data_IF_877628224477
#
_entry.id   IF_877628224477
#
_cell.length_a   1.000
_cell.length_b   1.000
_cell.length_c   1.000
_cell.angle_alpha   90.00
_cell.angle_beta   90.00
_cell.angle_gamma   90.00
#
_symmetry.space_group_name_H-M   'P 1'
#
loop_
_entity.id
_entity.type
_entity.pdbx_description
1 polymer ?
#
# COMPACT_ATOMS: atom_id res chain seq x y z
N UNK A 1 -13.54 0.91 33.89
CA UNK A 1 -12.78 2.04 33.38
C UNK A 1 -12.91 2.42 32.16
N UNK A 2 -14.13 3.89 32.17
CA UNK A 2 -14.20 4.06 30.71
C UNK A 2 -13.29 5.32 30.53
N UNK A 3 -12.99 5.00 29.67
CA UNK A 3 -12.01 6.12 28.46
C UNK A 3 -12.44 7.32 28.57
N UNK A 4 -12.18 8.78 28.96
CA UNK A 4 -13.01 9.86 28.41
C UNK A 4 -12.65 10.67 27.29
N UNK A 5 -11.69 9.88 26.88
CA UNK A 5 -10.57 11.07 25.42
C UNK A 5 -11.39 10.66 24.20
N UNK A 6 -13.04 9.75 24.22
CA UNK A 6 -13.04 9.81 23.17
C UNK A 6 -13.88 10.72 22.08
N UNK A 7 -13.59 12.06 22.54
CA UNK A 7 -14.06 13.11 21.50
C UNK A 7 -13.00 14.05 20.98
N UNK A 8 -11.71 13.58 20.54
CA UNK A 8 -10.49 14.34 19.86
C UNK A 8 -10.22 13.41 18.78
N UNK A 9 -10.09 13.42 17.71
CA UNK A 9 -9.87 12.23 16.76
C UNK A 9 -8.09 12.61 16.59
N UNK A 10 -7.79 12.30 17.59
CA UNK A 10 -6.30 11.85 17.68
C UNK A 10 -5.75 10.60 17.32
N UNK A 11 -5.90 10.43 16.12
CA UNK A 11 -5.68 9.01 15.45
C UNK A 11 -4.05 8.65 16.35
N UNK A 12 -3.65 9.32 17.15
CA UNK A 12 -2.10 8.96 17.32
C UNK A 12 -1.64 7.58 18.48
N UNK A 13 -1.04 7.23 17.90
CA UNK A 13 -0.81 5.64 17.98
C UNK A 13 0.12 5.95 19.47
N UNK A 14 0.16 4.77 19.70
CA UNK A 14 1.23 3.94 21.25
C UNK A 14 1.90 3.18 20.32
N UNK A 15 3.46 3.82 20.86
CA UNK A 15 4.52 2.56 20.51
C UNK A 15 4.86 1.97 21.94
N UNK A 16 5.41 0.52 21.11
CA UNK A 16 5.85 -0.58 22.00
C UNK A 16 7.17 -0.77 21.70
N UNK A 17 8.28 -0.12 22.83
CA UNK A 17 9.68 -0.14 22.29
C UNK A 17 9.82 -1.65 22.89
N UNK A 18 10.21 -2.76 22.47
CA UNK A 18 10.91 -4.16 22.84
C UNK A 18 11.87 -4.21 22.67
N UNK A 19 12.76 -3.36 21.93
CA UNK A 19 13.85 -3.52 21.65
C UNK A 19 14.81 -2.32 21.93
N UNK A 20 16.37 -2.55 22.24
CA UNK A 20 17.20 -1.54 22.55
C UNK A 20 17.85 -1.17 21.57
N UNK A 21 18.41 0.15 21.44
CA UNK A 21 18.97 1.15 20.23
C UNK A 21 20.65 0.48 19.73
N UNK A 22 20.98 -0.57 20.80
CA UNK A 22 22.33 -1.24 20.82
C UNK A 22 22.01 -2.78 19.48
N UNK A 23 20.48 -3.19 19.85
CA UNK A 23 19.92 -4.26 19.27
C UNK A 23 19.43 -3.82 17.79
N UNK A 24 18.89 -2.77 17.90
CA UNK A 24 18.22 -2.23 16.41
C UNK A 24 19.39 -1.97 14.99
N UNK A 25 20.47 -1.36 16.25
CA UNK A 25 21.64 -0.86 15.16
C UNK A 25 22.27 -2.14 14.62
N UNK A 26 22.41 -3.51 15.55
CA UNK A 26 23.29 -5.02 14.91
C UNK A 26 22.18 -5.31 13.92
N UNK A 27 20.65 -5.49 14.39
CA UNK A 27 19.82 -5.70 12.73
C UNK A 27 19.92 -5.22 11.75
N UNK A 28 20.18 -3.58 11.79
CA UNK A 28 20.35 -2.50 10.51
C UNK A 28 21.51 -2.75 10.13
N UNK A 29 22.60 -3.07 10.49
CA UNK A 29 24.16 -3.27 10.20
C UNK A 29 23.99 -5.26 9.15
N UNK A 30 23.31 -5.91 10.02
CA UNK A 30 22.92 -7.11 9.47
C UNK A 30 22.14 -7.11 8.10
N UNK A 31 21.20 -6.04 8.07
CA UNK A 31 20.56 -6.35 6.96
C UNK A 31 21.23 -5.54 5.75
N UNK A 32 21.92 -4.22 6.25
CA UNK A 32 22.88 -3.88 5.30
C UNK A 32 23.68 -4.77 4.65
N UNK A 33 24.70 -5.96 5.22
CA UNK A 33 25.02 -7.27 5.05
C UNK A 33 25.04 -7.60 3.88
N UNK A 34 23.34 -8.32 4.13
CA UNK A 34 22.64 -9.43 3.54
C UNK A 34 22.61 -8.46 2.20
N UNK A 35 21.99 -7.38 2.23
CA UNK A 35 22.01 -6.41 1.23
C UNK A 35 22.76 -6.28 0.20
N UNK A 36 24.25 -5.95 0.82
CA UNK A 36 25.39 -5.83 0.41
C UNK A 36 25.92 -7.18 -0.24
N UNK A 37 25.85 -8.22 0.26
CA UNK A 37 26.30 -9.55 0.21
C UNK A 37 25.79 -10.81 -0.67
N UNK A 38 24.49 -10.68 -0.28
CA UNK A 38 22.97 -11.56 -0.94
C UNK A 38 22.71 -10.75 -2.05
N UNK A 39 22.16 -9.79 -1.68
CA UNK A 39 20.95 -9.02 -2.55
C UNK A 39 19.89 -9.54 -3.00
N UNK A 40 19.02 -8.95 -4.31
CA UNK A 40 17.70 -9.17 -3.98
C UNK A 40 17.38 -9.08 -6.33
N UNK A 41 16.92 -10.06 -6.06
CA UNK A 41 16.26 -10.25 -7.26
C UNK A 41 15.36 -9.65 -8.37
N UNK A 42 15.76 -9.32 -8.84
CA UNK A 42 14.98 -8.17 -9.61
C UNK A 42 14.30 -9.03 -11.58
N UNK A 43 13.25 -9.23 -11.55
CA UNK A 43 12.30 -9.86 -12.91
C UNK A 43 12.87 -8.67 -14.07
N UNK A 44 12.83 -7.51 -13.58
CA UNK A 44 12.50 -6.75 -14.56
C UNK A 44 14.21 -6.00 -15.46
N UNK A 45 14.48 -5.96 -16.03
CA UNK A 45 15.98 -5.39 -16.82
C UNK A 45 15.97 -4.27 -16.85
N UNK A 46 14.56 -3.18 -16.99
CA UNK A 46 14.91 -1.53 -16.67
C UNK A 46 14.95 -1.40 -14.87
N UNK A 47 14.12 -1.68 -14.20
CA UNK A 47 15.05 -1.88 -13.05
C UNK A 47 16.37 -1.97 -12.96
N UNK A 48 17.21 -3.19 -13.02
CA UNK A 48 18.56 -3.62 -13.34
C UNK A 48 19.20 -2.40 -13.62
N UNK A 49 18.88 -2.10 -14.84
CA UNK A 49 19.42 -0.92 -15.29
C UNK A 49 19.39 0.79 -14.79
N UNK A 50 18.15 0.76 -14.40
CA UNK A 50 18.34 1.70 -12.79
C UNK A 50 19.00 1.68 -12.14
N UNK A 51 18.94 0.26 -11.56
CA UNK A 51 19.84 0.46 -10.26
C UNK A 51 21.52 0.37 -10.55
N UNK A 52 21.85 -0.30 -11.81
CA UNK A 52 23.37 -0.32 -12.01
C UNK A 52 23.44 1.36 -12.19
N UNK A 53 22.94 2.21 -12.82
CA UNK A 53 23.39 3.43 -13.13
C UNK A 53 23.38 4.64 -11.97
N UNK A 54 22.71 3.50 -10.27
CA UNK A 54 22.98 4.72 -9.36
C UNK A 54 24.27 3.77 -8.32
N UNK A 55 25.24 3.63 -8.44
CA UNK A 55 26.00 2.37 -8.22
C UNK A 55 25.32 1.00 -7.57
N UNK A 56 24.28 0.66 -7.79
CA UNK A 56 23.80 -0.50 -7.05
C UNK A 56 24.85 -1.81 -7.84
N UNK A 57 25.65 -2.80 -7.37
CA UNK A 57 26.20 -3.70 -7.80
C UNK A 57 25.24 -4.83 -8.87
N UNK A 58 24.76 -5.07 -10.03
CA UNK A 58 24.24 -6.21 -10.79
C UNK A 58 24.97 -7.61 -11.18
N UNK A 59 24.24 -8.21 -10.96
CA UNK A 59 24.58 -9.77 -11.76
C UNK A 59 23.63 -9.74 -12.66
N UNK A 60 23.80 -9.38 -14.05
CA UNK A 60 22.50 -9.59 -15.38
C UNK A 60 22.42 -11.11 -15.56
N UNK A 61 23.22 -12.14 -15.13
CA UNK A 61 22.99 -13.67 -15.33
C UNK A 61 22.05 -13.84 -14.48
N UNK A 62 22.20 -13.56 -13.01
CA UNK A 62 21.32 -14.06 -11.76
C UNK A 62 19.62 -13.08 -11.83
N UNK A 63 20.38 -12.10 -12.27
CA UNK A 63 19.03 -10.37 -12.17
C UNK A 63 19.28 -10.28 -10.91
N UNK A 64 20.49 -10.53 -9.92
CA UNK A 64 20.47 -9.89 -8.27
C UNK A 64 21.22 -8.66 -8.08
N UNK A 65 20.75 -7.91 -7.56
CA UNK A 65 21.48 -6.77 -7.36
C UNK A 65 21.26 -6.33 -5.80
N UNK A 66 22.96 -6.07 -5.58
CA UNK A 66 23.22 -5.96 -4.51
C UNK A 66 23.62 -4.50 -4.08
N UNK A 67 23.19 -4.06 -3.03
CA UNK A 67 23.47 -2.70 -2.54
C UNK A 67 24.49 -2.44 -1.17
N UNK A 68 25.41 -1.72 -1.84
CA UNK A 68 25.98 -0.92 -0.91
C UNK A 68 25.45 -0.21 0.15
N UNK A 69 25.94 -0.34 1.57
CA UNK A 69 24.96 0.34 2.57
C UNK A 69 24.75 1.65 2.34
N UNK A 70 25.89 2.24 2.42
CA UNK A 70 25.40 3.92 2.16
C UNK A 70 24.72 4.43 1.15
N UNK A 71 24.54 3.45 -0.04
CA UNK A 71 23.37 3.62 -1.25
C UNK A 71 21.81 3.35 -0.39
N UNK A 72 21.59 2.46 0.96
CA UNK A 72 20.17 2.17 1.47
C UNK A 72 20.61 3.45 2.18
N UNK A 73 21.23 3.60 2.92
CA UNK A 73 21.00 4.98 4.07
C UNK A 73 20.64 6.42 2.85
N UNK A 74 21.34 7.11 1.93
CA UNK A 74 20.98 7.89 1.34
C UNK A 74 19.26 7.51 1.00
N UNK A 75 19.04 6.30 0.62
CA UNK A 75 17.73 6.35 -0.19
C UNK A 75 16.57 6.70 0.93
N UNK A 76 17.09 5.94 2.19
CA UNK A 76 16.56 6.12 3.41
C UNK A 76 16.39 7.36 3.81
N UNK A 77 17.24 8.38 4.36
CA UNK A 77 17.18 9.80 4.49
C UNK A 77 16.70 10.49 3.14
N UNK A 78 16.84 10.35 2.15
CA UNK A 78 15.89 11.24 1.44
C UNK A 78 14.32 10.96 0.77
N UNK A 79 13.66 9.59 1.83
CA UNK A 79 12.46 9.60 2.34
C UNK A 79 12.00 10.41 2.79
N UNK A 80 10.25 10.33 2.69
CA UNK A 80 9.64 11.81 3.20
C UNK A 80 9.07 11.05 4.38
N UNK A 81 9.18 11.72 5.78
CA UNK A 81 8.68 11.22 7.43
C UNK A 81 7.70 11.36 7.25
N UNK A 82 6.88 11.97 6.57
CA UNK A 82 5.06 11.85 6.32
C UNK A 82 4.78 12.42 5.08
N UNK A 83 3.72 11.86 4.68
CA UNK A 83 3.22 12.73 3.28
C UNK A 83 1.53 12.16 3.39
N UNK A 84 1.00 13.28 2.58
CA UNK A 84 -0.37 13.22 2.67
C UNK A 84 -1.42 11.97 1.23
N UNK A 85 -2.32 11.18 2.10
CA UNK A 85 -2.97 10.85 0.75
C UNK A 85 -4.42 11.63 0.90
N UNK A 86 -4.61 11.93 -0.58
CA UNK A 86 -5.19 12.65 -0.75
C UNK A 86 -6.71 12.03 -1.52
N UNK A 87 -7.79 12.41 -0.70
CA UNK A 87 -9.38 11.97 -0.82
C UNK A 87 -9.69 12.73 -2.27
N UNK A 88 -11.00 12.88 -2.38
CA UNK A 88 -11.55 13.89 -3.54
C UNK A 88 -11.91 15.27 -3.38
N UNK A 89 -11.95 15.22 -2.07
CA UNK A 89 -12.36 16.88 -1.51
C UNK A 89 -11.34 16.84 0.04
N UNK A 90 -10.86 17.80 0.31
CA UNK A 90 -9.59 18.04 1.44
C UNK A 90 -10.16 17.21 2.88
N UNK A 91 -11.01 17.35 2.98
CA UNK A 91 -11.75 16.39 4.11
C UNK A 91 -11.68 14.90 4.72
N UNK A 92 -11.41 14.34 3.23
CA UNK A 92 -10.88 13.24 3.20
C UNK A 92 -9.51 13.12 3.14
N UNK A 93 -8.76 14.11 3.63
CA UNK A 93 -7.12 13.51 2.80
C UNK A 93 -6.52 13.28 4.36
N UNK A 94 -5.40 12.73 4.14
CA UNK A 94 -5.08 11.71 5.31
C UNK A 94 -3.69 11.89 5.30
N UNK A 95 -3.03 12.27 6.50
CA UNK A 95 -1.39 12.24 6.81
C UNK A 95 -0.91 11.20 7.18
N UNK A 96 0.05 10.39 6.53
CA UNK A 96 0.78 9.52 6.56
C UNK A 96 2.14 9.53 7.01
N UNK A 97 2.44 9.56 9.05
CA UNK A 97 3.47 9.30 9.06
C UNK A 97 3.28 10.08 11.03
N UNK A 98 4.23 10.68 11.18
CA UNK A 98 4.04 11.52 12.51
C UNK A 98 3.40 10.75 13.90
N UNK A 99 3.54 9.65 13.71
CA UNK A 99 2.91 8.32 15.14
C UNK A 99 1.46 8.69 14.58
N UNK A 100 1.05 8.63 13.69
CA UNK A 100 -0.60 8.77 13.25
C UNK A 100 -1.00 7.01 12.69
N UNK A 101 -1.92 6.53 13.28
CA UNK A 101 -2.67 5.77 12.85
C UNK A 101 -3.59 5.63 12.10
N UNK A 102 -3.54 5.48 10.87
CA UNK A 102 -4.85 4.90 9.90
C UNK A 102 -5.32 4.27 9.72
N UNK A 103 -6.68 3.22 9.59
CA UNK A 103 -7.47 2.24 9.37
C UNK A 103 -7.97 2.35 8.00
N UNK A 104 -7.54 0.69 7.58
CA UNK A 104 -7.74 1.12 6.10
C UNK A 104 -8.29 -0.20 6.38
N UNK A 105 -9.03 -0.82 5.37
CA UNK A 105 -9.97 -2.04 4.72
C UNK A 105 -8.78 -2.86 3.97
N UNK A 106 -8.45 -4.01 4.54
CA UNK A 106 -7.55 -4.69 3.45
C UNK A 106 -7.72 -6.12 3.22
N UNK A 107 -7.61 -6.53 1.77
CA UNK A 107 -7.63 -7.93 1.37
C UNK A 107 -7.46 -8.16 -0.16
N UNK A 108 -7.31 -9.08 -0.33
CA UNK A 108 -7.70 -9.43 -2.12
C UNK A 108 -8.89 -10.94 -1.83
N UNK A 109 -10.03 -10.81 -1.53
CA UNK A 109 -10.59 -11.98 -1.27
C UNK A 109 -11.14 -12.08 -2.52
N UNK A 110 -10.86 -13.78 -3.09
CA UNK A 110 -11.81 -14.56 -4.35
C UNK A 110 -12.95 -14.73 -4.13
N UNK A 111 -13.38 -14.94 -2.65
CA UNK A 111 -14.99 -15.53 -2.16
C UNK A 111 -15.33 -14.40 -1.07
N UNK A 112 -16.55 -14.56 -0.96
CA UNK A 112 -17.38 -13.72 -0.37
C UNK A 112 -18.62 -14.51 0.59
N UNK A 113 -19.21 -14.34 0.90
CA UNK A 113 -20.68 -14.68 2.11
C UNK A 113 -21.25 -13.81 1.12
N UNK A 114 -22.47 -14.75 0.35
CA UNK A 114 -24.00 -13.83 0.33
C UNK A 114 -24.95 -13.55 1.48
N UNK A 115 -24.81 -11.54 1.86
CA UNK A 115 -25.91 -11.23 3.07
C UNK A 115 -27.32 -12.20 3.16
N UNK A 116 -27.85 -12.55 1.88
CA UNK A 116 -28.57 -12.33 1.50
C UNK A 116 -29.44 -14.11 1.86
N UNK A 117 -28.62 -14.62 0.87
CA UNK A 117 -28.72 -16.31 0.98
C UNK A 117 -27.82 -17.04 2.18
N UNK A 118 -26.36 -16.40 2.33
CA UNK A 118 -25.47 -16.88 3.08
C UNK A 118 -25.04 -18.27 2.53
N UNK A 119 -24.36 -18.08 1.59
CA UNK A 119 -23.68 -18.91 0.69
C UNK A 119 -22.51 -18.08 0.06
N UNK A 120 -21.14 -19.20 0.22
CA UNK A 120 -20.37 -18.65 -0.48
C UNK A 120 -20.30 -18.36 -1.63
N UNK A 121 -20.06 -17.26 -2.08
CA UNK A 121 -19.56 -17.60 -4.11
C UNK A 121 -18.87 -16.48 -4.16
N UNK A 122 -18.05 -16.62 -5.61
CA UNK A 122 -17.05 -15.43 -6.41
C UNK A 122 -17.14 -14.15 -5.94
N UNK A 123 -16.31 -13.54 -5.74
CA UNK A 123 -16.42 -11.65 -5.49
C UNK A 123 -16.96 -11.43 -6.97
N UNK A 124 -17.41 -9.84 -7.04
CA UNK A 124 -17.87 -9.45 -8.15
C UNK A 124 -16.84 -8.11 -8.34
N UNK A 125 -17.37 -7.54 -9.30
CA UNK A 125 -17.46 -5.81 -9.38
C UNK A 125 -18.48 -4.60 -8.53
N UNK A 126 -19.45 -5.85 -8.27
CA UNK A 126 -20.04 -4.60 -7.13
C UNK A 126 -19.75 -5.51 -5.94
N UNK A 127 -19.37 -6.20 -5.42
CA UNK A 127 -19.43 -6.06 -4.18
C UNK A 127 -17.88 -5.60 -3.28
N UNK A 128 -17.15 -4.95 -4.31
CA UNK A 128 -16.23 -3.43 -4.56
C UNK A 128 -16.96 -2.52 -4.08
N UNK A 129 -17.57 -2.22 -4.99
CA UNK A 129 -18.24 -1.28 -4.51
C UNK A 129 -19.22 -0.68 -3.69
N UNK A 130 -19.85 -1.94 -2.94
CA UNK A 130 -20.47 -2.57 -1.65
C UNK A 130 -19.88 -2.22 -0.54
N UNK A 131 -18.63 -2.79 -0.50
CA UNK A 131 -17.65 -2.60 0.68
C UNK A 131 -16.78 -0.92 0.31
N UNK A 132 -16.76 -0.27 -1.08
CA UNK A 132 -16.44 1.36 -0.96
C UNK A 132 -17.51 2.17 -0.52
N UNK A 133 -18.65 1.99 0.10
CA UNK A 133 -19.93 2.30 0.65
C UNK A 133 -19.75 1.82 1.83
N UNK A 134 -19.76 1.13 2.18
CA UNK A 134 -19.11 0.68 4.10
C UNK A 134 -17.79 1.51 4.26
N UNK A 135 -16.85 1.42 2.99
CA UNK A 135 -16.12 2.48 3.85
C UNK A 135 -16.77 3.55 3.97
N UNK A 136 -16.88 4.15 2.97
CA UNK A 136 -17.35 5.55 2.91
C UNK A 136 -18.20 5.92 4.48
N UNK A 137 -19.42 4.98 4.99
CA UNK A 137 -19.86 5.05 5.91
C UNK A 137 -19.34 4.99 7.49
N UNK A 138 -18.02 4.34 7.55
CA UNK A 138 -17.70 4.28 9.13
C UNK A 138 -16.50 5.30 9.00
N UNK A 139 -16.69 6.35 9.80
CA UNK A 139 -16.08 7.46 10.01
C UNK A 139 -14.81 6.90 10.50
N UNK A 140 -14.80 5.37 11.01
CA UNK A 140 -13.42 5.08 11.29
C UNK A 140 -12.52 4.48 10.42
N UNK A 141 -12.83 3.99 9.57
CA UNK A 141 -12.01 3.82 8.20
C UNK A 141 -11.76 5.47 7.59
N UNK A 142 -10.12 5.44 7.58
CA UNK A 142 -9.14 6.77 6.82
C UNK A 142 -9.04 6.56 5.11
N UNK A 143 -9.50 5.60 4.87
CA UNK A 143 -8.51 5.32 3.19
C UNK A 143 -9.06 3.85 2.90
N UNK A 144 -9.91 3.82 1.88
CA UNK A 144 -10.51 3.06 0.76
C UNK A 144 -9.53 2.00 -0.19
N UNK A 145 -9.30 0.83 0.10
CA UNK A 145 -8.84 0.01 -0.69
C UNK A 145 -9.44 -1.04 -1.00
N UNK A 146 -8.59 -1.69 -1.92
CA UNK A 146 -9.24 -3.23 -2.57
C UNK A 146 -9.49 -4.27 -1.50
N UNK A 147 -10.34 -4.59 -0.62
CA UNK A 147 -10.61 -5.88 -0.16
C UNK A 147 -11.08 -7.59 -1.06
N UNK A 148 -11.07 -7.51 -2.20
CA UNK A 148 -12.43 -8.25 -3.33
C UNK A 148 -11.26 -8.01 -4.37
N UNK A 149 -11.59 -9.18 -5.48
CA UNK A 149 -11.43 -8.90 -6.69
C UNK A 149 -12.38 -8.90 -7.66
N UNK A 150 -12.67 -8.38 -8.56
CA UNK A 150 -13.72 -8.42 -9.47
C UNK A 150 -13.26 -9.77 -10.47
N UNK A 151 -14.23 -10.44 -10.29
CA UNK A 151 -13.83 -11.51 -11.08
C UNK A 151 -14.79 -11.94 -12.56
N UNK A 152 -15.76 -10.57 -12.27
CA UNK A 152 -16.94 -10.84 -13.27
C UNK A 152 -16.42 -9.85 -14.58
N UNK A 153 -14.89 -9.19 -14.31
CA UNK A 153 -14.20 -8.36 -15.35
C UNK A 153 -13.33 -9.24 -15.90
N UNK A 154 -12.58 -8.61 -17.08
CA UNK A 154 -11.59 -9.33 -17.64
C UNK A 154 -10.58 -9.45 -16.88
N UNK A 155 -9.89 -10.15 -16.88
CA UNK A 155 -8.40 -10.37 -15.58
C UNK A 155 -7.24 -9.19 -15.74
N UNK A 156 -7.04 -9.09 -17.15
CA UNK A 156 -6.19 -7.81 -17.20
C UNK A 156 -6.66 -6.76 -17.39
N UNK A 157 -7.37 -6.52 -17.05
CA UNK A 157 -8.08 -4.89 -16.40
C UNK A 157 -8.77 -4.87 -15.36
N UNK A 158 -8.68 -5.90 -14.61
CA UNK A 158 -9.56 -5.67 -13.64
C UNK A 158 -9.04 -5.15 -12.34
N UNK A 159 -8.19 -4.45 -12.56
CA UNK A 159 -7.88 -3.19 -11.62
C UNK A 159 -8.21 -1.92 -11.76
N UNK A 160 -8.60 -1.72 -12.66
CA UNK A 160 -9.21 -0.63 -13.64
C UNK A 160 -10.69 -0.54 -13.30
N UNK A 161 -11.28 -1.62 -13.50
CA UNK A 161 -12.42 -1.93 -13.08
C UNK A 161 -12.65 -1.85 -11.07
N UNK A 162 -11.83 -2.23 -10.64
CA UNK A 162 -11.40 -2.32 -9.01
C UNK A 162 -11.37 -0.83 -8.43
N UNK A 163 -10.62 -0.16 -9.26
CA UNK A 163 -10.41 1.86 -9.44
C UNK A 163 -11.70 2.54 -9.33
N UNK A 164 -12.23 2.41 -10.31
CA UNK A 164 -13.15 2.51 -10.75
C UNK A 164 -14.53 2.43 -9.96
N UNK A 165 -14.45 1.25 -9.47
CA UNK A 165 -15.57 0.69 -8.89
C UNK A 165 -15.75 1.50 -7.12
N UNK A 166 -14.22 1.37 -6.78
CA UNK A 166 -14.36 2.44 -5.08
C UNK A 166 -14.58 3.96 -5.76
N UNK A 167 -13.54 4.45 -6.74
CA UNK A 167 -14.01 6.09 -7.40
C UNK A 167 -15.12 6.39 -7.02
N UNK A 168 -16.46 5.77 -7.61
CA UNK A 168 -17.47 5.92 -8.13
C UNK A 168 -18.26 6.03 -6.53
N UNK A 169 -17.98 5.40 -5.74
CA UNK A 169 -18.62 4.98 -4.40
C UNK A 169 -18.31 5.48 -2.98
N UNK A 170 -16.76 6.42 -3.12
CA UNK A 170 -16.19 6.53 -1.61
C UNK A 170 -15.55 8.31 -2.37
N UNK A 171 -15.83 9.25 -1.31
CA UNK A 171 -14.68 10.13 -1.74
C UNK A 171 -13.53 9.89 -0.68
N UNK A 172 -13.20 9.35 0.03
CA UNK A 172 -11.74 8.87 0.96
C UNK A 172 -11.15 8.71 -0.05
N UNK A 173 -9.53 8.39 -0.05
CA UNK A 173 -8.54 8.34 -0.80
C UNK A 173 -8.87 6.47 -1.20
N UNK A 174 -8.55 6.18 -2.52
CA UNK A 174 -8.57 5.09 -2.78
C UNK A 174 -7.36 4.38 -3.70
N UNK A 175 -7.03 2.98 -3.20
CA UNK A 175 -5.61 2.38 -3.60
C UNK A 175 -6.10 1.13 -3.90
N UNK A 176 -5.57 0.93 -5.35
CA UNK A 176 -5.32 0.06 -5.84
C UNK A 176 -3.87 -0.43 -6.17
N UNK A 177 -3.88 -1.83 -6.12
CA UNK A 177 -2.42 -2.44 -6.91
C UNK A 177 -2.36 -2.29 -7.79
N UNK A 178 -1.46 -1.49 -8.96
CA UNK A 178 -1.33 -2.18 -10.62
C UNK A 178 -1.00 -3.33 -10.58
N UNK A 179 -1.13 -4.34 -11.92
CA UNK A 179 -0.65 -5.25 -12.24
C UNK A 179 0.30 -4.93 -13.49
N UNK A 180 0.72 -4.10 -13.66
CA UNK A 180 2.39 -3.89 -14.17
C UNK A 180 2.47 -2.16 -14.79
N UNK A 181 3.43 -1.83 -15.89
CA UNK A 181 3.45 -0.70 -16.06
C UNK A 181 2.68 -0.25 -16.76
N UNK A 182 1.67 -1.06 -17.37
CA UNK A 182 1.00 -0.27 -18.35
C UNK A 182 -0.38 0.33 -17.05
N UNK A 183 -0.44 -0.47 -16.28
CA UNK A 183 -1.89 -0.77 -15.80
C UNK A 183 -1.72 0.59 -14.85
N UNK A 184 -0.46 1.15 -14.22
CA UNK A 184 -0.17 1.81 -13.18
C UNK A 184 -0.29 3.20 -14.07
N UNK A 185 0.64 3.71 -15.11
CA UNK A 185 0.31 4.67 -16.06
C UNK A 185 -1.08 5.55 -16.65
N UNK A 186 -1.86 3.89 -16.29
CA UNK A 186 -2.69 4.12 -16.65
C UNK A 186 -4.22 5.16 -15.26
N UNK A 187 -3.73 4.00 -14.23
CA UNK A 187 -4.44 4.46 -13.21
C UNK A 187 -3.80 5.86 -12.57
N UNK A 188 -2.79 6.19 -12.67
CA UNK A 188 -1.87 7.48 -12.80
C UNK A 188 -3.11 8.57 -13.21
N UNK A 189 -3.40 8.36 -14.56
CA UNK A 189 -4.02 9.19 -15.36
C UNK A 189 -5.24 9.62 -14.94
N UNK A 190 -6.03 8.54 -14.27
CA UNK A 190 -7.12 8.18 -14.28
C UNK A 190 -7.70 8.73 -13.02
N UNK A 191 -6.57 8.97 -12.04
CA UNK A 191 -5.91 9.55 -10.63
C UNK A 191 -6.14 11.12 -10.86
N UNK A 192 -6.13 11.55 -12.14
CA UNK A 192 -5.34 13.00 -12.58
C UNK A 192 -6.29 13.82 -12.98
N UNK A 193 -7.65 13.07 -13.42
CA UNK A 193 -8.92 13.90 -13.91
C UNK A 193 -9.94 13.85 -12.98
#
# INVERSE_FOLDING_TARGET
>A
MRNTYCATPSNMGIGINLMGDMDKNHMHDAILEILGTVGVKFESNDALEILAGHGVKVCKDSKVARFPGYIVEDAIAAAPGHFYLYGKSPEYDRLLGDGRVNWIPFGCGIKTKDLETGEIRNTTKQDIADNARITEALPEYDVCMQTVVAQDVPSHVEELHSFTAHAYNTNKNVTVGPMGKRSAETLVKIAAT
#
